data_IF_808750021230
#
_entry.id   IF_808750021230
#
_cell.length_a   1.000
_cell.length_b   1.000
_cell.length_c   1.000
_cell.angle_alpha   90.00
_cell.angle_beta   90.00
_cell.angle_gamma   90.00
#
_symmetry.space_group_name_H-M   'P 1'
#
loop_
_entity.id
_entity.type
_entity.pdbx_description
1 polymer ?
#
# COMPACT_ATOMS: atom_id res chain seq x y z
N UNK A 1 1.21 -4.46 13.01
CA UNK A 1 1.29 -5.17 11.92
C UNK A 1 0.04 -5.09 11.16
N UNK A 2 0.00 -4.45 9.90
CA UNK A 2 -1.37 -4.18 9.29
C UNK A 2 -0.80 -4.95 7.78
N UNK A 3 -1.96 -6.11 7.70
CA UNK A 3 -1.85 -7.41 6.38
C UNK A 3 -2.88 -7.04 5.70
N UNK A 4 -2.92 -7.24 4.72
CA UNK A 4 -3.38 -7.54 3.55
C UNK A 4 -4.00 -6.00 2.73
N UNK A 5 -3.26 -5.05 2.47
CA UNK A 5 -3.09 -3.46 1.61
C UNK A 5 -3.56 -4.23 0.31
N UNK A 6 -4.39 -3.28 -0.45
CA UNK A 6 -4.70 -3.82 -1.47
C UNK A 6 -5.36 -5.08 -1.85
N UNK A 7 -5.19 -6.41 -1.94
CA UNK A 7 -6.06 -7.49 -1.64
C UNK A 7 -7.05 -7.71 -0.78
N UNK A 8 -7.51 -7.00 0.59
CA UNK A 8 -8.76 -7.06 0.90
C UNK A 8 -9.48 -6.12 1.06
N UNK A 9 -9.48 -5.36 -0.08
CA UNK A 9 -10.00 -3.93 0.18
C UNK A 9 -9.80 -2.70 1.36
N UNK A 10 -8.52 -3.66 1.94
CA UNK A 10 -7.58 -2.76 2.80
C UNK A 10 -6.67 -1.38 1.87
N UNK A 11 -7.36 0.28 1.74
CA UNK A 11 -7.15 1.31 1.80
C UNK A 11 -5.63 2.03 2.37
N UNK A 12 -4.92 3.20 2.18
CA UNK A 12 -4.36 3.85 2.91
C UNK A 12 -4.85 4.03 4.44
N UNK A 13 -6.24 4.66 3.93
CA UNK A 13 -7.06 5.11 5.44
C UNK A 13 -7.28 4.19 6.25
N UNK A 14 -7.79 2.94 5.91
CA UNK A 14 -7.60 1.74 6.74
C UNK A 14 -6.32 1.41 7.27
N UNK A 15 -5.50 1.71 6.33
CA UNK A 15 -3.97 1.48 7.44
C UNK A 15 -3.66 2.80 8.14
N UNK A 16 -3.82 3.88 8.02
CA UNK A 16 -3.46 4.90 8.37
C UNK A 16 -3.95 5.60 10.11
N UNK A 17 -5.29 4.78 10.47
CA UNK A 17 -5.70 4.53 11.95
C UNK A 17 -4.82 3.60 12.79
N UNK A 18 -3.74 2.81 11.87
CA UNK A 18 -2.74 1.93 13.08
C UNK A 18 -1.42 2.52 13.07
N UNK A 19 -1.29 3.93 12.75
CA UNK A 19 -0.55 5.24 13.11
C UNK A 19 -0.61 5.41 13.96
N UNK A 20 0.27 5.94 14.86
CA UNK A 20 0.77 6.89 15.49
C UNK A 20 0.01 8.46 15.34
N UNK A 21 0.17 9.48 16.23
CA UNK A 21 -0.54 10.64 15.51
C UNK A 21 0.87 11.47 14.89
N UNK A 22 2.32 11.18 15.00
CA UNK A 22 3.41 11.65 14.53
C UNK A 22 3.58 10.95 13.64
N UNK A 23 2.51 9.63 12.76
CA UNK A 23 3.16 9.38 11.34
C UNK A 23 3.81 8.17 11.71
N UNK A 24 4.05 7.54 12.99
CA UNK A 24 4.99 6.05 13.20
C UNK A 24 4.19 5.08 13.72
N UNK A 25 4.94 4.22 14.27
CA UNK A 25 4.44 3.08 15.15
C UNK A 25 3.82 1.80 14.39
N UNK A 26 3.56 1.53 12.98
CA UNK A 26 3.18 1.08 11.95
C UNK A 26 3.57 0.15 11.24
N UNK A 27 3.74 -1.21 10.87
CA UNK A 27 4.69 -1.79 10.08
C UNK A 27 3.48 -2.10 9.13
N UNK A 28 3.17 -2.06 7.49
CA UNK A 28 2.28 -2.45 6.96
C UNK A 28 3.06 -3.45 5.89
N UNK A 29 2.40 -4.50 5.74
CA UNK A 29 2.88 -5.79 5.04
C UNK A 29 1.60 -5.87 3.96
N UNK A 30 2.47 -5.90 2.29
CA UNK A 30 1.83 -6.51 1.39
C UNK A 30 2.55 -7.09 0.40
N UNK A 31 1.86 -8.14 -0.38
CA UNK A 31 2.84 -9.78 -0.91
C UNK A 31 1.97 -9.91 -2.16
N UNK A 32 0.54 -10.34 -2.57
CA UNK A 32 0.14 -10.72 -3.30
C UNK A 32 -0.21 -9.16 -4.33
N UNK A 33 -0.93 -8.28 -3.64
CA UNK A 33 -0.92 -6.78 -4.26
C UNK A 33 -0.24 -6.08 -4.72
N UNK A 34 1.20 -6.64 -4.43
CA UNK A 34 2.48 -5.76 -5.03
C UNK A 34 2.85 -6.94 -6.37
N UNK A 35 3.19 -8.31 -6.36
CA UNK A 35 3.47 -9.14 -6.85
C UNK A 35 2.55 -9.48 -8.28
N UNK A 36 0.94 -9.81 -7.33
CA UNK A 36 0.50 -10.38 -8.42
C UNK A 36 -0.71 -9.28 -9.40
N UNK A 37 -0.68 -7.82 -9.04
CA UNK A 37 -1.44 -7.17 -9.80
C UNK A 37 -2.02 -6.84 -11.22
N UNK A 38 -1.00 -8.28 -11.50
CA UNK A 38 -1.51 -8.29 -13.30
C UNK A 38 -1.25 -9.81 -13.49
N UNK A 39 -2.39 -10.05 -13.88
CA UNK A 39 -2.63 -11.44 -14.69
C UNK A 39 -2.52 -11.51 -16.24
N UNK A 40 -0.95 -10.61 -16.88
CA UNK A 40 -1.28 -10.43 -18.08
C UNK A 40 0.49 -11.27 -18.77
N UNK A 41 -0.35 -12.39 -19.25
CA UNK A 41 0.78 -13.54 -19.57
C UNK A 41 2.05 -12.86 -20.33
N UNK A 42 1.87 -11.39 -20.81
CA UNK A 42 3.31 -10.79 -21.81
C UNK A 42 4.61 -10.47 -20.59
N UNK A 43 4.22 -10.67 -19.58
CA UNK A 43 5.50 -9.35 -18.89
C UNK A 43 6.56 -10.33 -18.64
N UNK A 44 7.08 -10.53 -19.61
CA UNK A 44 8.51 -10.38 -19.38
C UNK A 44 9.58 -10.61 -18.28
N UNK A 45 10.09 -10.98 -17.54
CA UNK A 45 10.92 -10.57 -16.39
C UNK A 45 11.26 -9.20 -15.94
N UNK A 46 11.72 -8.63 -17.02
CA UNK A 46 11.93 -7.14 -16.84
C UNK A 46 10.85 -6.47 -16.45
N UNK A 47 9.91 -6.42 -16.82
CA UNK A 47 8.42 -5.70 -16.68
C UNK A 47 8.27 -6.53 -15.38
N UNK A 48 8.30 -7.38 -14.53
CA UNK A 48 7.81 -7.56 -13.32
C UNK A 48 8.68 -7.02 -11.78
N UNK A 49 10.03 -6.65 -11.90
CA UNK A 49 10.68 -5.63 -10.83
C UNK A 49 10.12 -4.28 -11.03
N UNK A 50 10.16 -3.89 -12.36
CA UNK A 50 9.36 -2.25 -12.58
C UNK A 50 8.01 -2.59 -12.23
N UNK A 51 7.03 -3.46 -12.27
CA UNK A 51 5.63 -3.27 -11.76
C UNK A 51 5.49 -3.97 -10.53
N UNK A 52 6.41 -4.65 -9.63
CA UNK A 52 6.72 -4.89 -8.18
C UNK A 52 7.20 -2.97 -7.21
N UNK A 53 8.15 -2.53 -8.15
CA UNK A 53 8.71 -0.73 -7.55
C UNK A 53 7.22 -0.29 -7.62
N UNK A 54 6.76 -0.03 -8.78
CA UNK A 54 5.26 0.81 -9.15
C UNK A 54 4.38 0.84 -8.20
N UNK A 55 4.08 -1.03 -7.96
CA UNK A 55 2.89 -1.33 -7.24
C UNK A 55 3.27 -1.12 -5.68
N UNK A 56 4.67 -1.10 -5.24
CA UNK A 56 5.28 -0.34 -3.95
C UNK A 56 5.22 1.09 -3.53
N UNK A 57 5.57 1.97 -4.96
CA UNK A 57 5.52 3.29 -4.60
C UNK A 57 3.93 3.85 -4.52
N UNK A 58 2.96 3.40 -5.41
CA UNK A 58 1.46 3.38 -4.95
C UNK A 58 1.49 2.99 -4.19
N UNK A 59 1.56 2.39 -3.04
CA UNK A 59 1.18 1.64 -1.82
C UNK A 59 1.49 3.27 -0.74
N UNK A 60 2.93 3.30 -0.82
CA UNK A 60 3.61 4.00 0.02
C UNK A 60 2.53 5.63 0.09
N UNK A 61 2.76 6.21 -1.45
CA UNK A 61 2.21 7.71 -1.62
C UNK A 61 0.52 7.30 -1.14
N UNK A 62 -0.24 6.04 -1.58
CA UNK A 62 -1.86 6.32 -0.97
C UNK A 62 -1.70 6.55 0.79
N UNK A 63 -0.43 5.58 1.74
CA UNK A 63 -0.17 5.72 3.00
C UNK A 63 -0.35 7.23 3.33
N UNK A 64 1.04 7.54 2.68
CA UNK A 64 1.27 8.52 2.96
C UNK A 64 -0.05 10.13 2.79
N UNK A 65 -0.52 10.12 1.75
CA UNK A 65 -1.14 11.02 1.42
C UNK A 65 -2.72 10.61 2.80
N UNK A 66 -2.85 9.56 3.06
CA UNK A 66 -3.89 9.19 4.27
C UNK A 66 -3.42 9.60 5.55
N UNK A 67 -2.49 9.71 5.67
CA UNK A 67 -1.52 10.31 7.04
C UNK A 67 -1.49 11.65 7.11
N UNK A 68 -1.44 12.42 5.76
CA UNK A 68 -1.38 13.93 5.64
C UNK A 68 -2.69 14.47 5.84
N UNK A 69 -3.88 13.66 5.57
CA UNK A 69 -5.31 14.15 5.58
C UNK A 69 -5.81 14.70 7.06
N UNK A 70 -5.96 15.71 6.93
CA UNK A 70 -6.16 15.99 8.77
C UNK A 70 -7.23 15.41 9.31
N UNK A 71 -7.34 14.35 10.10
CA UNK A 71 -7.82 13.58 10.92
C UNK A 71 -9.47 13.92 10.95
N UNK A 72 -10.43 13.70 10.83
CA UNK A 72 -11.61 14.48 10.42
C UNK A 72 -12.27 14.96 12.03
N UNK A 73 -11.96 16.26 12.33
CA UNK A 73 -12.69 16.66 13.89
C UNK A 73 -13.81 15.63 14.02
N UNK A 74 -13.99 14.87 14.69
CA UNK A 74 -15.31 14.37 15.51
C UNK A 74 -15.29 15.17 16.47
#
# INVERSE_FOLDING_TARGET
LVTGYGAQGASGRNAAVCFNPDGLGAIVSSSRAITYAYADENLISRSFAKCVRENTLRMIDDITKALAAPARAG
#
